data_IF_403096188770
#
_entry.id   IF_403096188770
#
_cell.length_a   1.000
_cell.length_b   1.000
_cell.length_c   1.000
_cell.angle_alpha   90.00
_cell.angle_beta   90.00
_cell.angle_gamma   90.00
#
_symmetry.space_group_name_H-M   'P 1'
#
loop_
_entity.id
_entity.type
_entity.pdbx_description
1 polymer ?
#
# COMPACT_ATOMS: atom_id res chain seq x y z
N UNK A 1 15.28 -10.70 16.97
CA UNK A 1 15.36 -9.28 15.88
C UNK A 1 14.13 -8.14 16.14
N UNK A 2 14.87 -7.40 15.45
CA UNK A 2 13.89 -6.52 15.69
C UNK A 2 13.37 -6.46 14.09
N UNK A 3 12.23 -6.68 13.54
CA UNK A 3 11.75 -6.44 12.50
C UNK A 3 10.96 -5.45 11.85
N UNK A 4 11.42 -5.11 10.44
CA UNK A 4 10.55 -3.97 9.91
C UNK A 4 9.88 -4.48 8.79
N UNK A 5 8.59 -4.35 8.79
CA UNK A 5 7.45 -4.82 7.08
C UNK A 5 7.42 -3.33 6.59
N UNK A 6 8.00 -3.12 5.19
CA UNK A 6 7.44 -1.77 4.38
C UNK A 6 6.08 -2.44 3.26
N UNK A 7 5.32 -1.42 3.83
CA UNK A 7 4.30 -1.36 2.38
C UNK A 7 3.88 -0.42 1.75
N UNK A 8 4.46 -0.74 0.39
CA UNK A 8 4.92 0.29 -0.63
C UNK A 8 3.29 0.11 -1.18
N UNK A 9 2.85 1.89 -1.98
CA UNK A 9 1.17 1.54 -2.70
C UNK A 9 0.99 2.89 -3.51
N UNK A 10 0.21 2.27 -4.16
CA UNK A 10 -0.66 3.35 -4.76
C UNK A 10 -1.91 4.00 -4.19
N UNK A 11 -2.22 4.94 -3.44
CA UNK A 11 -3.45 5.01 -2.66
C UNK A 11 -3.92 6.19 -2.12
N UNK A 12 -5.31 6.34 -2.07
CA UNK A 12 -6.52 7.03 -2.06
C UNK A 12 -7.72 7.19 -1.19
N UNK A 13 -7.08 6.56 0.33
CA UNK A 13 -8.19 6.03 1.42
C UNK A 13 -9.16 4.98 0.98
N UNK A 14 -9.11 4.04 2.33
CA UNK A 14 -8.74 3.37 3.71
C UNK A 14 -7.88 2.23 4.35
N UNK A 15 -7.14 2.30 4.33
CA UNK A 15 -6.63 0.50 4.93
C UNK A 15 -5.57 1.26 5.61
N UNK A 16 -6.11 1.79 6.80
CA UNK A 16 -5.29 2.57 8.33
C UNK A 16 -4.45 1.17 8.40
N UNK A 17 -2.92 1.12 7.73
CA UNK A 17 -1.88 0.29 8.92
C UNK A 17 -1.52 1.57 9.21
N UNK A 18 -1.84 1.83 10.64
CA UNK A 18 -1.63 2.76 11.71
C UNK A 18 0.33 1.93 12.11
N UNK A 19 0.99 3.04 12.19
CA UNK A 19 2.65 2.41 12.64
C UNK A 19 2.32 1.88 14.04
N UNK A 20 1.82 0.63 13.91
CA UNK A 20 1.94 0.34 15.56
C UNK A 20 3.50 -0.81 16.23
N UNK A 21 4.15 0.57 16.87
CA UNK A 21 5.21 0.17 17.50
C UNK A 21 4.76 -1.01 18.48
N UNK A 22 5.32 -2.37 18.14
CA UNK A 22 4.44 -3.66 18.64
C UNK A 22 6.06 -3.18 20.19
N UNK A 23 5.35 -3.73 21.68
CA UNK A 23 5.84 -3.35 22.73
C UNK A 23 7.16 -3.64 22.73
N UNK A 24 7.87 -4.39 21.64
CA UNK A 24 8.88 -5.08 21.84
C UNK A 24 9.72 -5.24 19.95
N UNK A 25 10.42 -3.95 19.44
CA UNK A 25 11.25 -4.10 18.51
C UNK A 25 10.87 -4.20 16.92
N UNK A 26 9.66 -4.01 16.91
CA UNK A 26 8.92 -4.35 15.28
C UNK A 26 8.19 -3.45 14.84
N UNK A 27 8.04 -2.66 13.31
CA UNK A 27 7.42 -1.94 13.13
C UNK A 27 6.84 -2.45 11.57
N UNK A 28 5.53 -1.53 10.81
CA UNK A 28 4.81 -1.68 10.11
C UNK A 28 4.89 -0.19 9.81
N UNK A 29 5.73 -0.36 8.49
CA UNK A 29 5.45 1.45 7.82
C UNK A 29 4.95 1.31 6.49
N UNK A 30 4.18 2.09 6.35
CA UNK A 30 3.42 2.37 4.53
C UNK A 30 3.77 3.59 4.10
N UNK A 31 4.24 3.61 3.12
CA UNK A 31 4.08 4.91 2.28
C UNK A 31 4.64 4.78 0.55
N UNK A 32 4.97 5.91 0.04
CA UNK A 32 5.48 5.90 -1.21
C UNK A 32 6.60 5.35 -2.12
N UNK A 33 7.50 5.82 -1.02
CA UNK A 33 9.21 5.43 -1.40
C UNK A 33 9.96 4.38 -0.08
N UNK A 34 8.91 4.18 0.97
CA UNK A 34 9.66 3.57 2.55
C UNK A 34 10.02 2.40 1.66
N UNK A 35 9.94 1.16 0.64
CA UNK A 35 10.73 0.11 0.64
C UNK A 35 11.99 0.09 0.00
N UNK A 36 12.04 1.56 -0.84
CA UNK A 36 12.74 1.82 -1.88
C UNK A 36 13.90 2.93 -1.49
N UNK A 37 13.47 3.61 -0.28
CA UNK A 37 14.34 4.92 0.17
C UNK A 37 14.54 4.49 1.54
N UNK A 38 13.06 4.76 2.10
CA UNK A 38 13.13 4.91 3.64
C UNK A 38 13.87 3.70 4.69
N UNK A 39 13.56 2.45 4.17
CA UNK A 39 13.89 1.27 4.63
C UNK A 39 13.96 0.01 3.23
N UNK A 40 15.62 0.82 2.87
CA UNK A 40 16.00 0.01 2.01
C UNK A 40 16.30 -1.84 2.29
N UNK A 41 16.59 -1.70 3.56
CA UNK A 41 17.01 -3.10 3.90
C UNK A 41 15.92 -3.53 5.05
N UNK A 42 14.76 -3.35 4.71
CA UNK A 42 13.55 -3.89 5.52
C UNK A 42 13.31 -5.20 5.09
N UNK A 43 13.19 -6.11 6.44
CA UNK A 43 13.19 -7.72 6.39
C UNK A 43 12.05 -8.48 5.63
N UNK A 44 11.11 -7.69 4.92
CA UNK A 44 10.12 -7.57 4.05
C UNK A 44 9.22 -6.46 3.56
N UNK A 45 9.64 -6.65 2.40
CA UNK A 45 8.89 -5.22 1.48
C UNK A 45 7.33 -6.20 0.65
N UNK A 46 6.33 -5.33 1.08
CA UNK A 46 5.03 -5.53 0.09
C UNK A 46 4.94 -4.35 -1.13
N UNK A 47 4.71 -4.94 -2.21
CA UNK A 47 4.09 -3.67 -3.32
C UNK A 47 2.84 -4.11 -3.22
N UNK A 48 1.87 -3.25 -3.20
CA UNK A 48 0.14 -3.49 -3.23
C UNK A 48 -0.15 -2.71 -4.36
N UNK A 49 -0.95 -3.56 -5.40
CA UNK A 49 -1.62 -2.88 -6.59
C UNK A 49 -3.02 -2.83 -6.73
N UNK A 50 -3.81 -2.47 -7.28
CA UNK A 50 -5.22 -2.78 -7.65
C UNK A 50 -5.68 -2.15 -9.06
N UNK A 51 -6.63 -2.53 -9.73
CA UNK A 51 -7.42 -1.68 -10.84
C UNK A 51 -7.50 -0.01 -10.63
N UNK A 52 -7.38 0.45 -11.89
CA UNK A 52 -7.84 1.77 -11.21
C UNK A 52 -9.25 1.86 -11.01
N UNK A 53 -9.81 0.97 -11.76
CA UNK A 53 -11.47 0.99 -11.56
C UNK A 53 -11.99 0.67 -9.98
N UNK A 54 -11.46 -0.47 -9.47
CA UNK A 54 -11.46 -0.95 -7.52
C UNK A 54 -10.77 -0.06 -7.05
N UNK A 55 -10.11 1.25 -7.74
CA UNK A 55 -9.54 1.82 -6.98
C UNK A 55 -10.65 3.26 -6.68
N UNK A 56 -11.13 3.42 -7.61
CA UNK A 56 -11.65 4.61 -7.96
C UNK A 56 -13.36 4.28 -7.00
N UNK A 57 -13.97 2.79 -7.15
CA UNK A 57 -14.69 2.80 -6.79
C UNK A 57 -14.85 2.74 -5.16
N UNK A 58 -13.78 2.47 -4.99
CA UNK A 58 -12.92 2.94 -3.25
C UNK A 58 -12.95 4.01 -3.04
N UNK A 59 -12.38 5.37 -3.70
CA UNK A 59 -12.37 6.30 -3.52
C UNK A 59 -14.15 7.28 -3.37
N UNK A 60 -15.08 6.46 -4.31
CA UNK A 60 -16.30 7.29 -4.73
C UNK A 60 -17.01 6.71 -3.28
N UNK A 61 -16.93 5.45 -2.81
CA UNK A 61 -17.27 5.17 -1.53
C UNK A 61 -17.13 5.93 -0.41
N UNK A 62 -16.06 5.82 -0.33
CA UNK A 62 -15.09 6.97 0.97
C UNK A 62 -15.41 8.51 0.94
N UNK A 63 -15.74 9.01 -0.20
CA UNK A 63 -15.97 10.33 -0.27
C UNK A 63 -17.59 10.39 0.00
N UNK A 64 -18.66 9.28 -0.31
CA UNK A 64 -20.20 9.18 -0.46
C UNK A 64 -20.34 9.28 1.51
N UNK A 65 -19.24 8.66 1.94
CA UNK A 65 -19.50 8.32 3.75
C UNK A 65 -18.99 9.76 3.85
N UNK A 66 -18.60 11.00 3.53
CA UNK A 66 -18.40 12.06 4.17
C UNK A 66 -19.48 13.18 3.30
N UNK A 67 -20.69 12.83 2.74
CA UNK A 67 -22.08 13.39 2.02
C UNK A 67 -21.16 14.07 0.78
N UNK A 68 -20.43 13.56 0.23
CA UNK A 68 -19.83 14.17 -1.45
C UNK A 68 -20.27 13.38 -2.29
N UNK A 69 -20.52 13.82 -3.29
CA UNK A 69 -20.79 13.06 -4.23
C UNK A 69 -19.53 12.86 -5.11
N UNK A 70 -18.92 11.81 -5.82
CA UNK A 70 -18.15 11.97 -6.73
C UNK A 70 -18.04 10.87 -8.05
N UNK A 71 -18.31 11.37 -9.57
CA UNK A 71 -18.05 10.66 -10.16
C UNK A 71 -17.12 9.34 -10.62
N UNK A 72 -17.31 8.43 -11.47
CA UNK A 72 -16.55 7.22 -11.77
C UNK A 72 -15.19 7.88 -12.83
N UNK A 73 -15.98 8.91 -13.32
CA UNK A 73 -14.33 9.45 -14.52
C UNK A 73 -14.07 10.16 -13.84
N UNK A 74 -14.24 11.52 -12.78
CA UNK A 74 -13.61 12.29 -11.98
C UNK A 74 -13.06 11.74 -10.89
N UNK A 75 -12.97 10.00 -10.28
CA UNK A 75 -12.40 9.76 -9.47
C UNK A 75 -11.28 8.35 -10.20
N UNK A 76 -11.52 8.42 -11.33
CA UNK A 76 -10.49 7.41 -12.24
C UNK A 76 -9.33 8.28 -12.71
N UNK A 77 -10.06 10.13 -12.85
CA UNK A 77 -8.78 11.11 -13.23
C UNK A 77 -7.68 11.32 -12.14
N UNK A 78 -8.63 11.53 -11.27
CA UNK A 78 -7.92 11.89 -9.77
C UNK A 78 -6.71 11.41 -9.42
N UNK A 79 -6.81 9.51 -9.44
CA UNK A 79 -6.48 8.62 -9.20
C UNK A 79 -5.54 8.50 -10.18
N UNK A 80 -5.30 8.90 -11.31
CA UNK A 80 -4.48 8.43 -12.53
C UNK A 80 -3.34 9.70 -12.43
N UNK A 81 -3.65 10.93 -12.14
CA UNK A 81 -3.09 12.11 -12.29
C UNK A 81 -2.18 12.25 -11.14
N UNK A 82 -2.79 11.37 -9.71
CA UNK A 82 -1.76 11.00 -8.77
C UNK A 82 -0.46 9.91 -8.85
N UNK A 83 -1.30 8.86 -9.72
CA UNK A 83 -0.42 7.83 -9.95
C UNK A 83 1.04 7.98 -10.84
N UNK A 84 0.32 8.98 -11.58
CA UNK A 84 1.48 9.68 -12.46
C UNK A 84 2.25 10.50 -11.76
N UNK A 85 1.94 11.65 -11.03
CA UNK A 85 2.94 12.38 -10.41
C UNK A 85 3.77 11.69 -9.11
N UNK A 86 2.95 10.74 -8.25
CA UNK A 86 3.71 10.03 -7.67
C UNK A 86 5.28 8.91 -8.59
N UNK A 87 4.75 8.53 -9.31
CA UNK A 87 5.61 7.82 -10.14
C UNK A 87 6.66 8.57 -10.84
N UNK A 88 6.47 9.76 -11.30
CA UNK A 88 7.64 10.18 -12.10
C UNK A 88 7.78 11.84 -11.70
N UNK A 89 7.64 12.24 -10.03
CA UNK A 89 8.74 12.98 -9.48
C UNK A 89 9.98 12.03 -9.13
N UNK A 90 10.59 13.54 -9.28
CA UNK A 90 12.51 13.18 -9.24
C UNK A 90 13.00 12.90 -8.21
N UNK A 91 12.29 13.13 -7.44
CA UNK A 91 12.63 12.19 -5.96
C UNK A 91 11.80 11.64 -5.38
N UNK A 92 12.73 10.16 -4.62
CA UNK A 92 11.89 9.64 -4.69
C UNK A 92 10.46 8.52 -5.21
N UNK A 93 10.67 8.52 -6.44
CA UNK A 93 9.51 8.28 -7.27
C UNK A 93 8.96 7.01 -6.69
N UNK A 94 7.27 6.98 -6.48
CA UNK A 94 7.24 5.66 -6.46
C UNK A 94 7.04 4.27 -7.78
N UNK A 95 8.06 3.28 -7.29
CA UNK A 95 8.51 2.42 -7.84
C UNK A 95 8.99 1.10 -7.29
N UNK A 96 8.30 0.26 -7.54
CA UNK A 96 8.28 -1.39 -7.10
C UNK A 96 9.69 -1.71 -6.43
N UNK A 97 10.14 -1.93 -4.76
CA UNK A 97 11.21 -1.87 -4.76
C UNK A 97 12.12 -3.34 -4.90
N UNK A 98 13.14 -3.30 -4.97
CA UNK A 98 13.72 -4.77 -5.09
C UNK A 98 13.28 -5.49 -4.05
N UNK A 99 13.24 -6.92 -4.42
CA UNK A 99 12.86 -7.54 -3.42
C UNK A 99 11.48 -7.86 -3.05
N UNK A 100 10.93 -6.88 -3.18
CA UNK A 100 9.54 -6.65 -2.70
C UNK A 100 8.13 -7.75 -3.24
N UNK A 101 7.46 -8.07 -2.77
CA UNK A 101 6.22 -9.03 -2.62
C UNK A 101 5.16 -8.46 -3.28
N UNK A 102 4.48 -8.50 -4.53
CA UNK A 102 3.98 -7.51 -5.25
C UNK A 102 2.72 -8.41 -4.75
N UNK A 103 1.39 -7.57 -4.05
CA UNK A 103 0.13 -8.53 -4.17
C UNK A 103 -0.79 -6.59 -4.72
N UNK A 104 -1.26 -8.06 -5.85
CA UNK A 104 -2.96 -7.56 -6.86
C UNK A 104 -3.88 -7.52 -5.82
N UNK A 105 -4.77 -6.60 -4.81
CA UNK A 105 -5.69 -6.55 -4.29
C UNK A 105 -6.69 -6.11 -4.99
N UNK A 106 -6.82 -6.27 -5.92
CA UNK A 106 -7.92 -5.59 -7.11
C UNK A 106 -9.43 -6.82 -6.68
N UNK A 107 -9.28 -7.97 -6.75
CA UNK A 107 -10.52 -8.74 -6.07
C UNK A 107 -10.44 -9.55 -4.78
N UNK A 108 -9.88 -8.71 -3.93
CA UNK A 108 -9.42 -8.77 -2.66
C UNK A 108 -10.12 -8.03 -1.73
N UNK A 109 -10.32 -8.69 -0.13
CA UNK A 109 -10.71 -7.61 0.72
C UNK A 109 -9.71 -7.18 1.72
N UNK A 110 -9.68 -6.33 2.36
CA UNK A 110 -8.67 -5.94 3.55
C UNK A 110 -7.98 -6.99 4.13
N UNK A 111 -9.31 -7.89 4.59
CA UNK A 111 -9.08 -8.98 5.70
C UNK A 111 -8.02 -9.87 4.75
N UNK A 112 -8.37 -10.47 3.46
CA UNK A 112 -7.93 -11.70 2.62
C UNK A 112 -6.57 -10.75 2.17
N UNK A 113 -6.43 -9.58 1.77
CA UNK A 113 -4.92 -9.29 1.72
C UNK A 113 -3.83 -9.04 3.09
N UNK A 114 -4.97 -8.54 4.37
CA UNK A 114 -3.90 -8.45 5.52
C UNK A 114 -3.37 -10.35 5.74
N UNK A 115 -4.37 -11.40 5.53
CA UNK A 115 -3.90 -12.79 5.95
C UNK A 115 -3.05 -13.24 5.05
N UNK A 116 -2.71 -12.88 3.42
CA UNK A 116 -1.50 -13.31 2.85
C UNK A 116 -0.26 -12.52 2.92
N UNK A 117 -0.45 -11.19 3.93
CA UNK A 117 0.83 -10.37 4.13
C UNK A 117 1.20 -11.44 5.36
N UNK A 118 0.49 -11.94 6.16
CA UNK A 118 0.97 -12.43 7.31
C UNK A 118 1.55 -14.02 6.93
N UNK A 119 0.84 -15.01 6.13
CA UNK A 119 1.27 -16.20 5.52
C UNK A 119 2.99 -15.66 4.99
N UNK A 120 3.49 -15.01 4.41
CA UNK A 120 4.64 -14.35 3.72
C UNK A 120 5.23 -13.94 5.14
N UNK A 121 4.85 -13.52 6.35
CA UNK A 121 5.70 -13.36 7.18
C UNK A 121 6.22 -14.23 7.88
N UNK A 122 4.95 -14.94 8.47
CA UNK A 122 5.53 -16.43 8.88
C UNK A 122 6.38 -17.49 8.22
N UNK A 123 6.28 -17.72 7.14
CA UNK A 123 7.19 -18.45 6.18
C UNK A 123 8.67 -17.66 6.34
N UNK A 124 8.98 -16.26 6.69
CA UNK A 124 10.38 -16.20 6.85
C UNK A 124 10.62 -16.32 7.54
N UNK A 125 9.98 -16.71 8.73
CA UNK A 125 10.16 -17.30 9.78
C UNK A 125 11.02 -18.68 10.54
N UNK A 126 10.50 -19.26 9.48
CA UNK A 126 10.37 -20.84 9.16
C UNK A 126 12.28 -21.25 8.68
N UNK A 127 12.99 -20.17 8.10
CA UNK A 127 14.03 -20.26 7.40
C UNK A 127 14.89 -19.37 8.65
#
# INVERSE_FOLDING_TARGET
MCKTVCIQMFWCMSIIIRMHIAHEKSVVVEGRDTGSNVFPHADIKFYLTASIGVRAQRLINFEAHKGNELSRDDAQRLLQQRDHRDMTRLHAPLLKPEGAIQIDASSMSAIEVVELMKKHIISLKKK
#
